data_IF_923658980806
#
_entry.id   IF_923658980806
#
_cell.length_a   1.000
_cell.length_b   1.000
_cell.length_c   1.000
_cell.angle_alpha   90.00
_cell.angle_beta   90.00
_cell.angle_gamma   90.00
#
_symmetry.space_group_name_H-M   'P 1'
#
loop_
_entity.id
_entity.type
_entity.pdbx_description
1 polymer ?
#
# COMPACT_ATOMS: atom_id res chain seq x y z
N UNK A 1 -3.47 -20.54 -16.56
CA UNK A 1 -2.37 -20.29 -15.39
C UNK A 1 -2.60 -19.02 -14.72
N UNK A 2 -3.28 -18.53 -13.65
CA UNK A 2 -3.09 -17.21 -13.09
C UNK A 2 -1.81 -16.47 -12.39
N UNK A 3 -1.21 -16.02 -13.10
CA UNK A 3 -0.32 -15.24 -12.73
C UNK A 3 0.07 -14.44 -11.48
N UNK A 4 0.78 -14.92 -10.45
CA UNK A 4 0.91 -14.46 -9.21
C UNK A 4 1.75 -13.20 -8.81
N UNK A 5 0.82 -11.96 -8.36
CA UNK A 5 1.28 -11.10 -7.86
C UNK A 5 1.58 -10.62 -6.69
N UNK A 6 2.34 -10.11 -6.00
CA UNK A 6 2.26 -9.66 -4.54
C UNK A 6 1.64 -7.87 -4.65
N UNK A 7 0.79 -7.73 -3.66
CA UNK A 7 -0.09 -6.50 -3.04
C UNK A 7 1.16 -5.91 -1.68
N UNK A 8 1.65 -5.19 -2.12
CA UNK A 8 2.56 -4.40 -0.90
C UNK A 8 1.85 -3.41 -0.24
N UNK A 9 0.57 -3.85 0.74
CA UNK A 9 -0.04 -3.06 1.40
C UNK A 9 -0.30 -4.25 2.58
N UNK A 10 -0.08 -3.36 3.59
CA UNK A 10 -0.78 -4.05 5.20
C UNK A 10 -2.72 -3.49 5.42
N UNK A 11 -3.07 -2.64 4.39
CA UNK A 11 -4.12 -2.44 4.79
C UNK A 11 -5.35 -3.77 3.94
N UNK A 12 -5.80 -4.61 5.17
CA UNK A 12 -6.58 -5.58 4.62
C UNK A 12 -8.31 -4.99 3.52
N UNK A 13 -8.35 -4.23 3.60
CA UNK A 13 -9.56 -3.29 2.81
C UNK A 13 -8.91 -3.60 1.71
N UNK A 14 -7.85 -2.78 1.27
CA UNK A 14 -7.59 -2.45 -0.04
C UNK A 14 -7.12 -3.94 -0.64
N UNK A 15 -6.87 -4.78 0.36
CA UNK A 15 -6.07 -5.98 -0.21
C UNK A 15 -7.36 -6.36 -0.82
N UNK A 16 -8.78 -6.71 -0.47
CA UNK A 16 -10.07 -7.02 -0.51
C UNK A 16 -10.40 -6.78 -1.81
N UNK A 17 -10.45 -5.08 -2.10
CA UNK A 17 -10.39 -4.42 -3.23
C UNK A 17 -9.83 -4.22 -4.28
N UNK A 18 -8.44 -4.79 -4.08
CA UNK A 18 -7.59 -4.92 -5.51
C UNK A 18 -7.64 -6.46 -5.69
N UNK A 19 -7.70 -7.02 -5.12
CA UNK A 19 -7.76 -8.99 -5.19
C UNK A 19 -9.01 -8.72 -6.53
N UNK A 20 -9.97 -8.37 -5.95
CA UNK A 20 -11.48 -8.21 -6.52
C UNK A 20 -11.43 -8.07 -7.86
N UNK A 21 -10.74 -6.73 -8.29
CA UNK A 21 -10.78 -6.39 -9.72
C UNK A 21 -9.26 -6.78 -9.95
N UNK A 22 -8.80 -7.49 -9.92
CA UNK A 22 -7.36 -7.69 -10.12
C UNK A 22 -7.61 -9.64 -10.95
N UNK A 23 -8.46 -9.79 -10.31
CA UNK A 23 -8.75 -11.41 -10.37
C UNK A 23 -9.45 -11.28 -11.87
N UNK A 24 -10.08 -10.27 -12.33
CA UNK A 24 -10.61 -10.65 -13.64
C UNK A 24 -9.61 -10.28 -15.15
N UNK A 25 -8.55 -10.09 -14.37
CA UNK A 25 -7.78 -10.06 -15.70
C UNK A 25 -6.24 -10.93 -15.21
N UNK A 26 -7.16 -11.95 -14.95
CA UNK A 26 -6.28 -13.16 -14.50
C UNK A 26 -4.77 -13.19 -13.66
N UNK A 27 -4.83 -12.51 -12.54
CA UNK A 27 -3.86 -12.25 -11.23
C UNK A 27 -4.23 -12.88 -10.27
N UNK A 28 -3.85 -13.90 -9.46
CA UNK A 28 -3.73 -14.37 -8.07
C UNK A 28 -3.12 -13.56 -7.26
N UNK A 29 -3.74 -12.58 -6.35
CA UNK A 29 -3.31 -11.60 -5.53
C UNK A 29 -2.64 -12.07 -4.06
N UNK A 30 -1.32 -11.71 -3.49
CA UNK A 30 -1.00 -12.62 -2.52
C UNK A 30 -0.85 -11.42 -1.78
N UNK A 31 -1.35 -10.94 -0.67
CA UNK A 31 -0.97 -10.10 0.19
C UNK A 31 0.43 -10.15 0.90
N UNK A 32 1.41 -9.19 0.80
CA UNK A 32 2.80 -9.06 1.69
C UNK A 32 2.86 -9.43 3.17
N UNK A 33 1.83 -9.51 3.68
CA UNK A 33 1.46 -9.94 4.97
C UNK A 33 0.73 -11.78 5.17
N UNK A 34 0.48 -11.94 4.22
CA UNK A 34 0.55 -13.68 4.19
C UNK A 34 1.99 -14.32 3.82
N UNK A 35 2.94 -13.42 2.98
CA UNK A 35 4.66 -13.78 2.76
C UNK A 35 5.50 -13.38 4.10
N UNK A 36 4.72 -13.12 5.43
CA UNK A 36 5.62 -12.23 6.10
C UNK A 36 6.46 -11.27 6.05
N UNK A 37 6.18 -10.34 4.72
CA UNK A 37 6.74 -9.38 4.32
C UNK A 37 5.94 -8.20 5.45
N UNK A 38 7.18 -7.41 6.01
CA UNK A 38 6.81 -6.35 6.76
C UNK A 38 7.04 -4.66 5.58
N UNK A 39 6.32 -3.90 5.83
CA UNK A 39 5.97 -2.76 5.08
C UNK A 39 7.18 -2.00 5.52
N UNK A 40 8.18 -1.95 4.25
CA UNK A 40 9.28 -0.48 4.48
C UNK A 40 9.05 0.82 4.80
N UNK A 41 10.35 1.36 5.33
CA UNK A 41 10.04 3.10 5.92
C UNK A 41 9.80 3.55 4.46
N UNK A 42 8.74 4.62 4.47
CA UNK A 42 8.68 5.35 3.42
C UNK A 42 8.74 6.60 3.71
N UNK A 43 10.51 6.61 3.03
CA UNK A 43 11.15 7.69 2.96
C UNK A 43 11.00 8.45 1.47
N UNK A 44 10.14 7.89 0.48
CA UNK A 44 9.66 9.19 -0.53
C UNK A 44 8.69 10.45 0.21
N UNK A 45 9.40 11.49 -0.99
CA UNK A 45 8.83 12.66 -0.63
C UNK A 45 7.32 13.18 -1.72
N UNK A 46 7.33 12.63 -2.26
CA UNK A 46 6.07 12.26 -3.02
C UNK A 46 5.43 10.75 -3.26
N UNK A 47 4.16 10.62 -3.57
CA UNK A 47 3.31 9.18 -3.44
C UNK A 47 3.89 8.53 -4.29
N UNK A 48 4.43 8.76 -5.75
CA UNK A 48 4.95 7.73 -6.31
C UNK A 48 6.06 7.16 -5.92
N UNK A 49 7.09 7.71 -5.42
CA UNK A 49 8.06 7.37 -4.81
C UNK A 49 7.73 6.20 -3.49
N UNK A 50 6.62 6.88 -2.72
CA UNK A 50 6.19 5.74 -1.31
C UNK A 50 5.95 4.48 -2.53
N UNK A 51 5.05 4.68 -3.25
CA UNK A 51 4.32 3.52 -3.96
C UNK A 51 5.21 2.68 -4.60
N UNK A 52 6.66 3.32 -5.46
CA UNK A 52 7.43 2.72 -5.88
C UNK A 52 8.67 1.54 -5.21
N UNK A 53 8.91 2.67 -3.85
CA UNK A 53 9.81 1.70 -2.82
C UNK A 53 8.72 0.58 -2.37
N UNK A 54 7.61 0.52 -2.25
CA UNK A 54 6.84 -0.21 -1.21
C UNK A 54 6.92 -1.53 -2.66
N UNK A 55 6.27 -1.38 -3.59
CA UNK A 55 6.94 -2.58 -4.55
C UNK A 55 7.90 -2.92 -4.91
N UNK A 56 9.32 -2.24 -5.07
CA UNK A 56 10.57 -2.75 -5.16
C UNK A 56 10.68 -3.57 -3.86
N UNK A 57 10.45 -3.02 -2.69
CA UNK A 57 10.65 -4.01 -1.86
C UNK A 57 10.21 -5.20 -1.50
N UNK A 58 8.84 -5.37 -1.60
CA UNK A 58 7.98 -6.28 -1.65
C UNK A 58 8.41 -7.35 -3.15
N UNK A 59 8.89 -6.97 -4.13
CA UNK A 59 9.15 -7.91 -4.71
C UNK A 59 10.37 -8.61 -4.87
N UNK A 60 11.58 -7.31 -4.45
CA UNK A 60 12.87 -7.95 -3.96
C UNK A 60 12.52 -9.42 -2.86
N UNK A 61 11.74 -9.21 -2.10
CA UNK A 61 11.35 -10.07 -0.91
C UNK A 61 11.02 -11.53 -1.01
N UNK A 62 10.01 -11.37 -1.97
CA UNK A 62 8.57 -12.15 -2.14
C UNK A 62 9.59 -13.13 -3.54
N UNK A 63 10.21 -12.51 -4.76
CA UNK A 63 10.90 -12.88 -6.05
C UNK A 63 9.54 -12.81 -7.13
N UNK A 64 8.29 -12.33 -6.45
CA UNK A 64 7.53 -12.34 -7.88
C UNK A 64 7.19 -10.77 -7.99
N UNK A 65 6.62 -10.25 -8.77
CA UNK A 65 6.14 -9.04 -9.53
C UNK A 65 4.96 -8.29 -8.39
N UNK A 66 5.47 -7.32 -8.21
CA UNK A 66 4.73 -6.99 -6.96
C UNK A 66 3.60 -5.37 -7.83
N UNK A 67 2.80 -5.29 -7.04
CA UNK A 67 1.74 -4.03 -7.29
C UNK A 67 1.48 -2.88 -5.90
N UNK A 68 1.81 -1.85 -5.58
CA UNK A 68 1.73 -0.98 -4.22
C UNK A 68 0.71 -0.19 -4.83
N UNK A 69 0.40 1.10 -3.80
CA UNK A 69 -0.05 2.02 -3.68
C UNK A 69 0.57 3.35 -2.73
N UNK A 70 0.53 4.47 -3.25
CA UNK A 70 0.33 5.40 -1.84
C UNK A 70 -0.46 6.38 -2.01
N UNK A 71 -1.26 6.62 -0.95
CA UNK A 71 -2.77 7.44 -1.21
C UNK A 71 -2.52 8.39 0.01
N UNK A 72 -2.67 9.39 -0.04
CA UNK A 72 -2.98 10.40 0.94
C UNK A 72 -4.45 11.51 0.54
N UNK A 73 -4.92 12.46 1.72
CA UNK A 73 -5.94 13.27 1.06
C UNK A 73 -4.91 15.18 1.03
N UNK A 74 -5.44 15.45 0.34
CA UNK A 74 -4.83 17.03 -0.26
C UNK A 74 -5.49 18.11 -0.31
N UNK A 75 -5.48 18.98 0.52
CA UNK A 75 -6.65 20.16 1.26
C UNK A 75 -5.67 21.32 0.33
N UNK A 76 -6.17 21.83 -0.43
CA UNK A 76 -5.36 23.02 -1.00
C UNK A 76 -5.83 24.39 0.29
N UNK A 77 -6.82 24.43 0.57
CA UNK A 77 -6.56 25.61 2.09
C UNK A 77 -5.47 25.13 2.83
N UNK A 78 -4.84 23.90 2.75
CA UNK A 78 -4.24 23.72 4.09
C UNK A 78 -2.64 23.68 3.54
N UNK A 79 -2.55 24.08 2.03
CA UNK A 79 -1.03 24.14 1.53
C UNK A 79 -1.18 22.69 1.00
N UNK A 80 -1.86 21.82 0.82
CA UNK A 80 -1.51 20.28 -0.05
C UNK A 80 -1.49 19.42 1.75
N UNK A 81 -1.41 19.97 2.90
CA UNK A 81 -1.51 19.03 4.10
C UNK A 81 -3.01 18.32 4.00
N UNK A 82 -3.00 17.06 4.42
CA UNK A 82 -2.18 16.34 4.93
C UNK A 82 -0.75 15.74 4.30
N UNK A 83 -1.56 15.40 3.19
CA UNK A 83 -1.06 14.59 1.95
C UNK A 83 0.06 13.08 2.36
N UNK A 84 1.32 13.35 2.07
CA UNK A 84 1.97 11.64 2.62
C UNK A 84 1.45 11.35 4.23
N UNK A 85 1.23 12.63 5.10
CA UNK A 85 1.21 11.89 6.28
C UNK A 85 -0.12 12.22 6.21
N UNK A 86 -1.14 11.75 5.54
CA UNK A 86 -2.62 11.17 5.50
C UNK A 86 -2.78 10.31 6.86
N UNK A 87 -2.00 9.04 7.03
CA UNK A 87 -2.71 7.94 7.51
C UNK A 87 -2.00 8.46 9.06
N UNK A 88 -1.46 9.32 9.60
CA UNK A 88 -0.68 10.07 10.60
C UNK A 88 -0.71 11.48 10.85
N UNK A 89 -1.87 11.73 10.39
CA UNK A 89 -1.89 13.53 10.38
C UNK A 89 -2.37 13.90 11.93
N UNK A 90 -3.28 13.28 12.32
CA UNK A 90 -3.82 13.37 14.17
C UNK A 90 -2.97 12.62 15.18
N UNK A 91 -1.74 11.92 14.85
CA UNK A 91 -1.02 11.32 15.58
C UNK A 91 -1.29 9.74 15.50
N UNK A 92 -0.75 9.21 16.80
CA UNK A 92 -1.25 7.64 17.33
C UNK A 92 -2.85 7.66 17.29
N UNK A 93 -3.53 8.61 17.82
CA UNK A 93 -5.44 8.62 17.93
C UNK A 93 -5.97 8.75 17.10
N UNK A 94 -5.17 9.27 15.59
CA UNK A 94 -5.98 9.23 14.38
C UNK A 94 -6.14 7.85 13.77
N UNK A 95 -5.07 6.75 14.25
CA UNK A 95 -4.94 5.95 13.46
C UNK A 95 -6.23 4.69 13.16
N UNK A 96 -6.89 5.02 12.00
CA UNK A 96 -7.95 4.51 11.65
C UNK A 96 -7.73 2.83 11.59
N UNK A 97 -6.61 2.47 11.33
CA UNK A 97 -6.68 1.06 11.05
C UNK A 97 -6.28 0.47 12.34
N UNK A 98 -5.99 1.22 13.79
CA UNK A 98 -6.05 0.76 14.82
C UNK A 98 -7.84 1.25 15.67
N UNK A 99 -8.92 1.17 14.95
CA UNK A 99 -9.95 1.27 14.87
C UNK A 99 -10.50 -0.66 15.50
N UNK A 100 -11.26 -0.49 16.47
CA UNK A 100 -11.55 -1.85 17.19
C UNK A 100 -12.56 -2.61 16.17
#
# INVERSE_FOLDING_TARGET
>A
MKQKIVLATGNKGKVKEMADVLSDFGFEVIAQTDLGIESPEETGLTFVENALLKARYASEKSGLPAIADDSGLVVSALNGAPGLYSARYAGEEGNDAKKP
#
